data_IF_711069900429
#
_entry.id   IF_711069900429
#
_cell.length_a   1.000
_cell.length_b   1.000
_cell.length_c   1.000
_cell.angle_alpha   90.00
_cell.angle_beta   90.00
_cell.angle_gamma   90.00
#
_symmetry.space_group_name_H-M   'P 1'
#
loop_
_entity.id
_entity.type
_entity.pdbx_description
1 polymer ?
#
# COMPACT_ATOMS: atom_id res chain seq x y z
N UNK A 1 -11.91 7.76 4.24
CA UNK A 1 -11.06 8.52 4.92
C UNK A 1 -10.10 9.14 4.50
N UNK A 2 -9.72 10.20 3.66
CA UNK A 2 -8.26 10.51 2.86
C UNK A 2 -7.40 11.01 3.63
N UNK A 3 -6.53 9.73 4.26
CA UNK A 3 -5.07 9.83 4.80
C UNK A 3 -4.47 10.91 4.30
N UNK A 4 -4.36 12.31 5.37
CA UNK A 4 -3.42 13.48 5.11
C UNK A 4 -2.66 12.99 4.26
N UNK A 5 -2.27 13.63 2.94
CA UNK A 5 -0.40 13.71 2.08
C UNK A 5 0.67 13.33 3.27
N UNK A 6 1.97 13.06 2.50
CA UNK A 6 2.71 12.89 3.27
C UNK A 6 3.38 14.78 3.53
N UNK A 7 3.18 15.44 2.50
CA UNK A 7 3.28 16.78 2.37
C UNK A 7 2.67 17.39 4.11
N UNK A 8 1.25 17.37 4.05
CA UNK A 8 0.87 17.65 5.43
C UNK A 8 1.43 16.87 6.53
N UNK A 9 1.53 15.75 6.44
CA UNK A 9 2.52 15.06 7.96
C UNK A 9 3.54 15.78 7.93
N UNK A 10 4.61 16.08 7.57
CA UNK A 10 5.59 16.95 6.77
C UNK A 10 5.63 17.98 8.21
N UNK A 11 4.14 19.00 7.62
CA UNK A 11 4.08 20.24 7.70
C UNK A 11 3.67 19.94 9.15
N UNK A 12 2.77 19.16 9.54
CA UNK A 12 2.20 19.09 11.51
C UNK A 12 3.74 18.66 12.20
N UNK A 13 4.77 18.38 11.31
CA UNK A 13 6.17 17.91 12.14
C UNK A 13 6.60 19.44 12.19
N UNK A 14 6.98 20.30 11.23
CA UNK A 14 7.31 21.26 12.12
C UNK A 14 6.58 22.22 12.42
N UNK A 15 5.28 22.14 12.24
CA UNK A 15 4.34 22.79 13.71
C UNK A 15 5.03 22.52 14.63
N UNK A 16 4.88 21.13 15.09
CA UNK A 16 4.60 20.56 16.53
C UNK A 16 6.57 21.19 17.13
N UNK A 17 7.32 20.92 15.85
CA UNK A 17 8.94 21.51 16.06
C UNK A 17 8.90 22.56 16.74
N UNK A 18 8.69 23.74 16.12
CA UNK A 18 8.55 24.95 16.24
C UNK A 18 7.41 25.03 17.49
N UNK A 19 6.74 24.65 18.15
CA UNK A 19 6.18 24.79 19.15
C UNK A 19 6.64 24.07 20.57
N UNK A 20 8.02 22.74 19.95
CA UNK A 20 8.10 22.68 21.25
C UNK A 20 9.64 23.64 21.43
N UNK A 21 10.12 24.04 20.62
CA UNK A 21 10.98 25.08 20.69
C UNK A 21 11.24 25.91 21.03
N UNK A 22 9.99 26.66 20.96
CA UNK A 22 9.07 27.75 22.26
C UNK A 22 9.26 27.60 22.81
N UNK A 23 8.55 26.45 23.74
CA UNK A 23 8.37 25.86 25.19
C UNK A 23 9.58 25.20 25.77
N UNK A 24 10.79 25.20 25.10
CA UNK A 24 11.95 24.87 25.89
C UNK A 24 12.53 26.79 26.02
N UNK A 25 12.78 27.13 24.64
CA UNK A 25 13.05 28.50 25.28
C UNK A 25 12.00 29.26 26.67
N UNK A 26 11.26 29.02 26.44
CA UNK A 26 10.78 29.68 27.76
C UNK A 26 10.64 28.82 29.12
N UNK A 27 11.01 28.11 28.85
CA UNK A 27 11.41 27.08 29.93
C UNK A 27 12.72 27.15 30.54
N UNK A 28 13.73 27.19 29.91
CA UNK A 28 15.35 27.55 29.78
C UNK A 28 15.01 28.45 30.31
N UNK A 29 14.36 29.81 29.96
CA UNK A 29 14.41 31.66 30.92
C UNK A 29 14.04 31.39 32.45
N UNK A 30 12.95 30.31 32.64
CA UNK A 30 12.16 30.46 33.79
C UNK A 30 12.51 28.96 35.07
N UNK A 31 13.02 27.93 34.37
CA UNK A 31 13.41 26.57 34.86
C UNK A 31 14.85 26.36 34.29
N UNK A 32 15.69 26.63 35.18
CA UNK A 32 17.38 26.22 35.03
C UNK A 32 17.35 24.59 35.12
N UNK A 33 16.61 23.74 36.00
CA UNK A 33 16.77 22.46 36.14
C UNK A 33 16.29 21.65 34.87
N UNK A 34 16.87 20.81 34.05
CA UNK A 34 17.07 19.78 32.85
C UNK A 34 15.99 18.83 33.36
N UNK A 35 15.71 18.35 34.24
CA UNK A 35 15.11 17.12 35.00
C UNK A 35 13.40 17.53 34.65
N UNK A 36 13.19 19.05 35.14
CA UNK A 36 11.76 19.38 35.12
C UNK A 36 11.53 19.47 33.65
N UNK A 37 12.41 20.44 33.32
CA UNK A 37 11.99 20.49 31.56
C UNK A 37 11.79 19.52 30.75
N UNK A 38 12.32 18.33 31.37
CA UNK A 38 11.78 16.69 30.81
C UNK A 38 10.20 16.30 31.37
N UNK A 39 10.15 16.20 32.96
CA UNK A 39 9.10 15.71 32.88
C UNK A 39 7.71 17.09 32.69
N UNK A 40 8.19 18.15 32.05
CA UNK A 40 6.90 18.82 31.59
C UNK A 40 6.15 18.43 30.89
N UNK A 41 4.71 18.02 31.02
CA UNK A 41 3.45 17.45 30.90
C UNK A 41 3.34 17.99 29.12
N UNK A 42 3.32 19.28 28.67
CA UNK A 42 3.26 19.71 27.25
C UNK A 42 4.42 19.58 26.60
N UNK A 43 5.75 19.66 26.98
CA UNK A 43 6.85 19.06 26.11
C UNK A 43 6.87 17.61 26.18
N UNK A 44 6.75 16.25 26.93
CA UNK A 44 5.66 15.54 26.79
C UNK A 44 4.93 15.23 25.72
N UNK A 45 4.27 15.76 26.07
CA UNK A 45 2.68 16.10 24.59
C UNK A 45 3.46 16.00 23.33
N UNK A 46 4.04 17.48 23.14
CA UNK A 46 4.36 17.76 21.34
C UNK A 46 5.35 16.77 21.10
N UNK A 47 6.56 15.99 22.06
CA UNK A 47 6.96 14.92 21.59
C UNK A 47 6.84 13.67 21.07
N UNK A 48 5.54 13.53 21.98
CA UNK A 48 4.10 12.03 21.55
C UNK A 48 3.65 12.47 20.65
N UNK A 49 3.30 13.67 19.36
CA UNK A 49 2.66 13.53 18.48
C UNK A 49 3.84 14.01 17.09
N UNK A 50 4.95 14.11 17.46
CA UNK A 50 5.94 14.43 16.60
C UNK A 50 6.22 12.97 16.53
N UNK A 51 6.55 11.85 17.42
CA UNK A 51 6.85 10.55 17.10
C UNK A 51 5.82 9.64 16.65
N UNK A 52 4.40 10.31 16.88
CA UNK A 52 3.43 9.47 16.73
C UNK A 52 3.18 9.61 14.86
N UNK A 53 3.28 11.11 14.47
CA UNK A 53 3.23 11.85 12.87
C UNK A 53 4.80 10.97 12.54
N UNK A 54 5.73 10.79 13.06
CA UNK A 54 7.16 10.38 12.17
C UNK A 54 6.85 8.76 12.09
N UNK A 55 6.03 8.12 13.00
CA UNK A 55 5.69 6.59 12.33
C UNK A 55 4.66 6.42 11.66
N UNK A 56 3.79 7.71 11.18
CA UNK A 56 3.19 7.30 10.52
C UNK A 56 3.88 7.57 8.54
N UNK A 57 4.51 8.67 8.50
CA UNK A 57 5.29 8.84 7.69
C UNK A 57 6.49 7.69 6.97
N UNK A 58 6.98 6.90 8.53
CA UNK A 58 7.75 5.77 7.67
C UNK A 58 6.82 4.74 7.66
N UNK A 59 5.68 4.69 8.02
CA UNK A 59 4.76 3.44 7.58
C UNK A 59 3.97 3.50 6.07
N UNK A 60 4.04 4.59 5.42
CA UNK A 60 3.82 5.58 4.11
C UNK A 60 4.86 5.02 3.18
N UNK A 61 6.26 5.67 3.73
CA UNK A 61 7.57 5.05 3.13
C UNK A 61 7.73 3.65 2.78
N UNK A 62 7.38 3.03 4.19
CA UNK A 62 7.45 1.02 3.51
C UNK A 62 6.83 0.72 3.26
N UNK A 63 5.16 1.54 2.69
CA UNK A 63 4.45 0.96 1.49
C UNK A 63 4.69 1.60 0.00
N UNK A 64 5.21 2.24 0.04
CA UNK A 64 6.23 2.93 -1.69
C UNK A 64 7.43 2.07 -1.71
N UNK A 65 7.98 1.50 -1.41
CA UNK A 65 8.97 0.75 -1.13
C UNK A 65 8.46 -0.92 -1.80
N UNK A 66 7.32 -1.23 -0.78
CA UNK A 66 6.90 -2.54 -1.19
C UNK A 66 6.37 -2.58 -2.45
N UNK A 67 5.43 -1.29 -2.77
CA UNK A 67 4.64 -0.89 -4.16
C UNK A 67 6.03 -0.45 -5.47
N UNK A 68 7.17 -0.04 -4.95
CA UNK A 68 8.19 -0.14 -6.35
C UNK A 68 9.04 -1.86 -6.13
N UNK A 69 8.80 -3.00 -5.17
CA UNK A 69 9.20 -3.69 -5.20
C UNK A 69 8.35 -4.88 -5.94
N UNK A 70 6.92 -4.11 -5.92
CA UNK A 70 5.60 -4.93 -6.59
C UNK A 70 6.45 -4.85 -8.26
N UNK A 71 6.06 -3.06 -8.21
CA UNK A 71 6.06 -2.70 -9.69
C UNK A 71 7.28 -3.33 -10.50
N UNK A 72 8.76 -3.57 -9.36
CA UNK A 72 9.82 -4.32 -10.28
C UNK A 72 9.54 -5.78 -10.38
N UNK A 73 9.04 -6.40 -9.71
CA UNK A 73 8.67 -7.65 -9.97
C UNK A 73 7.54 -8.22 -11.18
N UNK A 74 6.88 -7.17 -10.81
CA UNK A 74 6.05 -7.07 -12.51
C UNK A 74 6.36 -6.52 -14.05
N UNK A 75 7.40 -5.84 -13.63
CA UNK A 75 8.20 -5.14 -14.84
C UNK A 75 9.53 -6.71 -15.33
N UNK A 76 9.84 -7.21 -14.64
CA UNK A 76 10.32 -8.44 -14.82
C UNK A 76 9.96 -9.34 -15.33
N UNK A 77 8.51 -10.24 -14.51
CA UNK A 77 7.66 -11.02 -15.24
C UNK A 77 7.14 -10.12 -16.84
N UNK A 78 6.71 -9.21 -16.86
CA UNK A 78 6.37 -9.35 -18.41
C UNK A 78 7.37 -9.12 -19.32
N UNK A 79 8.77 -8.98 -18.46
CA UNK A 79 10.02 -8.40 -19.54
C UNK A 79 10.43 -9.62 -20.37
N UNK A 80 9.97 -10.90 -19.50
CA UNK A 80 10.16 -11.82 -20.13
C UNK A 80 9.14 -12.54 -21.18
N UNK A 81 9.59 -12.54 -22.24
CA UNK A 81 8.58 -12.76 -23.28
C UNK A 81 7.77 -14.05 -22.90
N UNK A 82 6.12 -14.15 -22.93
CA UNK A 82 5.84 -15.26 -22.68
C UNK A 82 6.61 -16.24 -23.81
N UNK A 83 7.41 -16.86 -23.83
CA UNK A 83 7.73 -17.94 -24.00
C UNK A 83 6.37 -18.55 -24.92
N UNK A 84 5.87 -18.36 -26.62
CA UNK A 84 5.02 -19.10 -26.74
C UNK A 84 5.41 -20.13 -26.99
N UNK A 85 4.31 -20.72 -25.59
CA UNK A 85 3.37 -22.37 -26.02
C UNK A 85 3.07 -22.39 -26.97
N UNK A 86 3.91 -23.01 -27.62
CA UNK A 86 3.51 -23.46 -29.23
C UNK A 86 2.14 -23.44 -29.19
N UNK A 87 1.61 -23.50 -30.89
CA UNK A 87 0.61 -24.04 -31.03
C UNK A 87 -0.42 -25.23 -31.15
N UNK A 88 -1.46 -25.33 -30.38
CA UNK A 88 -2.32 -26.45 -30.19
C UNK A 88 -2.98 -26.57 -29.00
N UNK A 89 -3.95 -25.40 -29.33
CA UNK A 89 -5.06 -25.62 -28.09
C UNK A 89 -6.37 -24.41 -28.54
N UNK A 90 -6.43 -24.06 -29.71
CA UNK A 90 -8.40 -22.85 -30.04
C UNK A 90 -8.99 -24.12 -30.46
N UNK A 91 -8.69 -25.51 -30.53
CA UNK A 91 -9.89 -26.65 -30.53
C UNK A 91 -10.38 -26.92 -29.51
N UNK A 92 -9.54 -27.15 -27.87
CA UNK A 92 -9.89 -27.44 -26.98
C UNK A 92 -10.84 -26.81 -26.20
N UNK A 93 -10.94 -25.30 -25.95
CA UNK A 93 -11.46 -24.30 -25.39
C UNK A 93 -13.16 -24.39 -25.53
N UNK A 94 -13.19 -24.52 -27.18
CA UNK A 94 -14.89 -24.68 -27.23
C UNK A 94 -15.52 -25.49 -26.81
N UNK A 95 -14.80 -26.61 -26.50
CA UNK A 95 -15.51 -27.67 -25.96
C UNK A 95 -16.05 -27.96 -24.23
N UNK A 96 -14.88 -27.43 -23.74
CA UNK A 96 -14.97 -27.23 -22.48
C UNK A 96 -15.89 -25.76 -21.88
N UNK A 97 -15.96 -24.66 -22.93
CA UNK A 97 -16.68 -23.43 -22.81
C UNK A 97 -18.42 -23.82 -22.71
N UNK A 98 -18.81 -25.03 -23.34
CA UNK A 98 -20.25 -25.12 -23.83
C UNK A 98 -20.76 -25.80 -22.06
N UNK A 99 -21.83 -25.83 -21.84
CA UNK A 99 -22.81 -25.91 -20.55
C UNK A 99 -22.80 -27.66 -21.00
N UNK A 100 -23.38 -28.30 -20.01
CA UNK A 100 -24.06 -29.63 -19.76
C UNK A 100 -25.24 -29.97 -20.91
N UNK A 101 -26.13 -28.91 -21.13
CA UNK A 101 -27.13 -28.70 -21.87
C UNK A 101 -26.37 -28.37 -23.08
N UNK A 102 -25.82 -27.82 -23.62
CA UNK A 102 -25.38 -27.56 -25.07
C UNK A 102 -24.59 -29.04 -25.41
N UNK A 103 -23.95 -29.43 -24.66
CA UNK A 103 -23.16 -30.88 -25.25
C UNK A 103 -24.45 -31.89 -25.39
N UNK A 104 -25.38 -31.90 -24.81
CA UNK A 104 -26.19 -32.73 -24.83
C UNK A 104 -27.41 -32.49 -25.75
N UNK A 105 -27.51 -31.42 -25.92
CA UNK A 105 -28.05 -31.16 -27.39
C UNK A 105 -27.39 -31.57 -28.86
N UNK A 106 -26.25 -31.44 -28.71
CA UNK A 106 -25.37 -31.48 -30.01
C UNK A 106 -25.20 -33.35 -30.04
N UNK A 107 -24.97 -33.98 -29.03
CA UNK A 107 -25.51 -35.46 -29.00
C UNK A 107 -26.12 -36.11 -29.30
N UNK A 108 -27.52 -35.53 -29.15
CA UNK A 108 -29.06 -35.91 -29.54
C UNK A 108 -28.78 -35.36 -30.64
N UNK A 109 -28.28 -34.57 -31.57
CA UNK A 109 -28.16 -33.98 -33.59
C UNK A 109 -27.46 -34.96 -33.76
N UNK A 110 -26.19 -35.40 -33.50
CA UNK A 110 -25.64 -36.34 -33.67
C UNK A 110 -25.84 -37.75 -33.76
N UNK A 111 -26.76 -38.31 -32.70
CA UNK A 111 -27.31 -39.49 -33.05
C UNK A 111 -28.95 -39.32 -34.20
N UNK A 112 -29.09 -38.72 -34.19
CA UNK A 112 -30.62 -38.24 -35.18
C UNK A 112 -30.03 -38.38 -36.87
N UNK A 113 -28.82 -38.06 -36.78
CA UNK A 113 -27.78 -37.59 -38.19
C UNK A 113 -27.08 -38.81 -38.66
N UNK A 114 -27.33 -40.16 -37.98
CA UNK A 114 -27.30 -41.69 -38.39
C UNK A 114 -28.14 -42.47 -38.37
N UNK A 115 -29.43 -42.30 -38.68
CA UNK A 115 -30.41 -42.86 -38.80
C UNK A 115 -30.79 -42.56 -40.57
#
# INVERSE_FOLDING_TARGET
>A
MASKSKTARVNQINYWEGRLERRLKALTESEKDPHKVARDPIVRKIRAKIRETQARLNAIEQKEKKNEEMARRKALKTAIPKKEKGGKQKGEEERQGMSKRQQKKLKKKEQKGKS
#
